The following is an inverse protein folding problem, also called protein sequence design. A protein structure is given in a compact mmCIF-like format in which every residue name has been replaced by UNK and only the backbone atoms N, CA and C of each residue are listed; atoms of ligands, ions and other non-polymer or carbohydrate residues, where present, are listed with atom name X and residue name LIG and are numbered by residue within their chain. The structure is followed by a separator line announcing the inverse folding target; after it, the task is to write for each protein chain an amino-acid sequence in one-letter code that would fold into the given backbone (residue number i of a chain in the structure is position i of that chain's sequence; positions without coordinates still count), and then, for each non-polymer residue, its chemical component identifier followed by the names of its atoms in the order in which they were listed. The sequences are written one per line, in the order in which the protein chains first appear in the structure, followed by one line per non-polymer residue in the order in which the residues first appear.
data_IF_543384246683
#
_entry.id   IF_543384246683
#
_cell.length_a   1.000
_cell.length_b   1.000
_cell.length_c   1.000
_cell.angle_alpha   90.00
_cell.angle_beta   90.00
_cell.angle_gamma   90.00
#
_symmetry.space_group_name_H-M   'P 1'
#
loop_
_entity.id
_entity.type
_entity.pdbx_description
1 polymer ?
#
# COMPACT_ATOMS: atom_id res chain seq x y z
N UNK A 1 26.45 -5.75 -20.08
CA UNK A 1 24.87 -5.76 -19.49
C UNK A 1 25.19 -5.28 -17.85
N UNK A 2 25.86 -6.09 -17.00
CA UNK A 2 25.77 -5.76 -15.56
C UNK A 2 26.21 -4.56 -14.94
N UNK A 3 27.85 -4.02 -15.72
CA UNK A 3 27.40 -2.81 -15.47
C UNK A 3 27.07 -1.57 -16.02
N UNK A 4 26.15 -1.94 -16.55
CA UNK A 4 25.00 -1.05 -17.44
C UNK A 4 23.75 -0.98 -16.43
N UNK A 5 23.56 -2.19 -15.84
CA UNK A 5 22.75 -2.43 -15.25
C UNK A 5 22.73 -1.82 -13.52
N UNK A 6 24.33 -1.53 -12.88
CA UNK A 6 24.31 -1.08 -11.98
C UNK A 6 24.67 0.48 -11.69
N UNK A 7 24.76 1.05 -13.36
CA UNK A 7 24.80 2.28 -13.10
C UNK A 7 23.36 2.66 -13.17
N UNK A 8 22.54 1.93 -13.58
CA UNK A 8 21.11 2.34 -14.00
C UNK A 8 20.37 1.94 -12.28
N UNK A 9 21.00 1.49 -11.71
CA UNK A 9 20.58 1.38 -10.29
C UNK A 9 20.84 2.55 -9.69
N UNK A 10 22.02 2.70 -9.42
CA UNK A 10 22.73 4.49 -8.55
C UNK A 10 21.23 5.75 -9.39
N UNK A 11 21.08 5.34 -10.38
CA UNK A 11 20.40 6.20 -11.29
C UNK A 11 18.91 6.58 -11.23
N UNK A 12 18.26 5.17 -11.00
CA UNK A 12 16.78 5.28 -10.74
C UNK A 12 16.84 5.07 -8.60
N UNK A 13 17.61 5.20 -7.78
CA UNK A 13 17.72 5.14 -6.82
C UNK A 13 17.71 6.90 -6.68
N UNK A 14 18.39 7.41 -7.54
CA UNK A 14 18.59 8.39 -7.07
C UNK A 14 17.23 9.62 -7.53
N UNK A 15 16.12 9.21 -8.41
CA UNK A 15 14.83 9.76 -9.01
C UNK A 15 14.44 8.69 -7.14
N UNK A 16 14.54 7.79 -7.32
CA UNK A 16 13.38 7.45 -5.93
C UNK A 16 13.89 7.60 -4.70
N UNK A 17 14.78 8.44 -4.37
CA UNK A 17 15.18 9.21 -3.45
C UNK A 17 14.15 9.86 -3.03
N UNK A 18 13.24 10.35 -3.62
CA UNK A 18 11.58 11.26 -3.83
C UNK A 18 10.65 10.07 -2.33
N UNK A 19 10.57 9.17 -3.22
CA UNK A 19 9.95 8.03 -2.37
C UNK A 19 10.36 8.15 -0.91
N UNK A 20 11.45 7.94 -0.38
CA UNK A 20 12.08 8.31 1.19
C UNK A 20 12.30 9.09 1.88
N UNK A 21 11.98 10.86 0.72
CA UNK A 21 11.71 11.54 1.34
C UNK A 21 10.59 11.82 2.23
N UNK A 22 9.43 11.38 1.42
CA UNK A 22 8.13 11.36 1.78
C UNK A 22 7.78 10.25 2.67
N UNK A 23 8.70 9.46 2.88
CA UNK A 23 8.96 8.11 3.73
C UNK A 23 9.45 8.69 5.62
N UNK A 24 10.17 9.95 4.76
CA UNK A 24 10.85 10.21 6.13
C UNK A 24 10.39 11.38 6.85
N UNK A 25 9.20 11.86 6.40
CA UNK A 25 7.99 12.86 7.73
C UNK A 25 7.11 11.72 8.37
N UNK A 26 7.55 10.48 8.63
CA UNK A 26 7.27 9.75 9.77
C UNK A 26 8.06 9.63 10.55
N UNK A 27 9.44 10.13 11.11
CA UNK A 27 10.34 10.44 11.69
C UNK A 27 11.54 8.86 11.99
N UNK A 28 12.15 8.95 12.70
CA UNK A 28 13.11 7.97 12.81
C UNK A 28 12.29 6.42 13.25
N UNK A 29 12.44 5.38 13.21
CA UNK A 29 11.96 4.40 12.96
C UNK A 29 13.39 3.02 12.94
N UNK A 30 13.20 2.10 13.71
CA UNK A 30 13.81 0.61 13.47
C UNK A 30 13.58 0.55 12.11
N UNK A 31 12.32 0.37 11.51
CA UNK A 31 11.93 0.06 10.34
C UNK A 31 12.79 0.97 9.18
N UNK A 32 13.29 2.06 9.65
CA UNK A 32 14.32 2.57 8.36
C UNK A 32 15.49 1.26 7.53
N UNK A 33 16.21 0.54 8.64
CA UNK A 33 16.93 -0.48 7.65
C UNK A 33 16.22 -1.11 6.91
N UNK A 34 15.16 -1.58 7.08
CA UNK A 34 14.14 -2.31 6.58
C UNK A 34 13.31 -1.43 5.07
N UNK A 35 13.31 -0.19 5.26
CA UNK A 35 13.08 0.98 4.23
C UNK A 35 14.46 1.31 2.95
N UNK A 36 15.51 1.17 3.97
CA UNK A 36 16.74 0.93 2.75
C UNK A 36 17.10 0.00 2.27
N UNK A 37 17.05 -1.34 2.68
CA UNK A 37 17.46 -2.73 1.96
C UNK A 37 16.09 -2.67 1.33
N UNK A 38 14.52 -2.57 1.24
CA UNK A 38 13.03 -2.38 0.15
C UNK A 38 13.43 -2.14 -0.65
N UNK A 39 14.08 -0.41 -0.77
CA UNK A 39 14.66 0.29 -1.96
C UNK A 39 15.40 0.35 -2.31
N UNK A 40 16.72 -0.41 -1.59
CA UNK A 40 17.86 -0.87 -2.95
C UNK A 40 17.65 -2.10 -3.34
N UNK A 41 16.76 -3.01 -2.83
CA UNK A 41 16.17 -4.01 -3.60
C UNK A 41 15.53 -3.93 -4.40
N UNK A 42 14.69 -2.84 -4.47
CA UNK A 42 13.42 -2.47 -5.57
C UNK A 42 14.41 -1.97 -6.19
N UNK A 43 15.03 -0.63 -6.58
CA UNK A 43 15.71 0.02 -7.43
C UNK A 43 16.51 -1.13 -8.45
N UNK A 44 17.02 -1.80 -7.53
CA UNK A 44 18.15 -3.06 -8.53
C UNK A 44 17.46 -4.16 -9.36
N UNK A 45 16.31 -4.30 -8.71
CA UNK A 45 15.11 -4.81 -9.70
C UNK A 45 14.53 -4.47 -10.51
N UNK A 46 14.72 -3.29 -10.41
CA UNK A 46 14.09 -2.36 -11.75
C UNK A 46 14.98 -2.25 -12.89
N UNK A 47 16.15 -2.23 -12.36
CA UNK A 47 17.39 -2.24 -13.21
C UNK A 47 17.76 -3.57 -14.01
N UNK A 48 17.96 -4.30 -12.86
CA UNK A 48 18.15 -5.44 -13.73
C UNK A 48 16.78 -6.47 -14.07
N UNK A 49 16.15 -6.73 -13.97
CA UNK A 49 14.60 -7.29 -14.20
C UNK A 49 14.22 -7.36 -15.79
N UNK A 50 14.25 -5.84 -16.04
CA UNK A 50 14.11 -5.63 -17.33
C UNK A 50 15.22 -6.23 -19.06
N UNK A 51 16.36 -6.18 -18.55
CA UNK A 51 17.47 -6.22 -19.10
C UNK A 51 17.90 -7.63 -18.74
N UNK A 52 17.18 -8.68 -17.95
CA UNK A 52 17.31 -9.83 -17.63
C UNK A 52 16.47 -10.41 -19.11
N UNK A 53 15.01 -9.76 -18.79
CA UNK A 53 14.37 -10.37 -20.03
C UNK A 53 14.36 -10.14 -21.35
N UNK A 54 15.70 -9.19 -21.61
CA UNK A 54 16.78 -9.39 -23.46
C UNK A 54 17.25 -10.44 -23.08
N UNK A 55 17.52 -11.48 -21.99
CA UNK A 55 18.60 -12.55 -22.35
C UNK A 55 17.76 -13.40 -23.60
N UNK A 56 16.79 -14.26 -23.67
CA UNK A 56 16.15 -14.82 -24.65
C UNK A 56 16.78 -14.32 -25.79
N UNK A 57 16.58 -13.01 -26.17
CA UNK A 57 17.16 -11.91 -27.63
C UNK A 57 18.47 -12.26 -27.54
N UNK A 58 19.27 -11.89 -26.42
CA UNK A 58 20.81 -12.21 -26.69
C UNK A 58 21.32 -13.51 -27.14
N UNK A 59 20.20 -14.77 -26.86
CA UNK A 59 20.49 -16.05 -26.86
C UNK A 59 20.19 -16.66 -29.04
N UNK A 60 18.97 -15.87 -29.35
CA UNK A 60 18.44 -15.88 -30.19
C UNK A 60 19.30 -15.15 -31.48
N UNK A 61 19.74 -14.19 -31.08
CA UNK A 61 19.68 -13.11 -32.04
C UNK A 61 21.37 -12.14 -31.36
N UNK A 62 22.39 -12.69 -31.82
CA UNK A 62 23.90 -12.32 -30.76
C UNK A 62 24.40 -11.16 -31.44
N UNK A 63 23.63 -10.18 -31.78
CA UNK A 63 24.14 -9.07 -32.51
C UNK A 63 24.82 -8.09 -31.47
N UNK A 64 25.54 -7.76 -31.07
CA UNK A 64 26.45 -6.62 -30.04
C UNK A 64 25.62 -5.31 -30.09
N UNK A 65 25.22 -4.87 -31.35
CA UNK A 65 24.27 -3.69 -31.38
C UNK A 65 23.28 -3.66 -31.04
N UNK A 66 22.18 -4.46 -31.80
CA UNK A 66 21.28 -4.39 -31.14
C UNK A 66 20.47 -4.94 -29.35
N UNK A 67 21.60 -5.55 -28.98
CA UNK A 67 21.53 -5.59 -27.62
C UNK A 67 21.83 -4.51 -27.17
N UNK A 68 23.04 -3.57 -27.18
CA UNK A 68 23.24 -2.24 -26.59
C UNK A 68 22.07 -1.84 -26.81
N UNK A 69 21.65 -0.99 -28.18
CA UNK A 69 20.37 -0.45 -28.21
C UNK A 69 19.08 -0.76 -27.59
N UNK A 70 18.65 -1.95 -27.63
CA UNK A 70 17.86 -2.83 -26.77
C UNK A 70 18.12 -2.04 -25.02
N UNK A 71 18.63 -2.26 -24.93
CA UNK A 71 19.55 -2.14 -23.49
C UNK A 71 19.07 -0.64 -22.91
N UNK A 72 19.64 0.06 -23.36
CA UNK A 72 19.44 1.90 -23.70
C UNK A 72 17.80 2.08 -23.79
N UNK A 73 17.11 1.22 -25.00
CA UNK A 73 15.56 1.66 -24.73
C UNK A 73 14.53 1.06 -23.71
N UNK A 74 14.95 0.29 -22.81
CA UNK A 74 14.44 -0.23 -22.34
C UNK A 74 14.98 0.46 -20.85
N UNK A 75 16.30 0.95 -20.46
CA UNK A 75 16.75 1.08 -19.02
C UNK A 75 15.71 2.79 -19.25
N UNK A 76 15.49 3.52 -20.80
CA UNK A 76 15.56 4.66 -21.09
C UNK A 76 13.63 4.79 -20.60
N UNK A 77 13.17 3.30 -20.84
CA UNK A 77 11.40 3.27 -20.39
C UNK A 77 11.61 3.06 -18.88
N UNK A 78 12.23 2.56 -18.42
CA UNK A 78 12.02 2.32 -16.84
C UNK A 78 12.50 3.63 -16.10
N UNK A 79 13.11 4.27 -16.88
CA UNK A 79 13.65 5.87 -16.10
C UNK A 79 12.35 6.54 -16.51
N UNK A 80 11.61 6.75 -17.40
CA UNK A 80 10.54 7.72 -18.00
C UNK A 80 9.72 7.57 -16.97
N UNK A 81 8.91 6.09 -17.02
CA UNK A 81 8.03 5.46 -15.96
C UNK A 81 8.38 5.66 -14.59
N UNK A 82 9.83 5.28 -14.05
CA UNK A 82 9.80 5.85 -12.07
C UNK A 82 9.75 7.68 -12.17
N UNK A 83 9.97 8.52 -13.32
CA UNK A 83 10.34 9.74 -12.60
C UNK A 83 8.76 10.04 -13.30
N UNK A 84 7.78 9.67 -13.87
CA UNK A 84 6.50 9.87 -14.32
C UNK A 84 5.90 9.46 -12.51
N UNK A 85 5.66 8.29 -12.36
CA UNK A 85 5.16 7.86 -10.84
C UNK A 85 5.96 8.59 -9.69
N UNK A 86 7.24 8.89 -10.18
CA UNK A 86 7.76 9.34 -8.50
C UNK A 86 6.85 10.72 -8.75
N UNK A 87 6.29 11.52 -9.62
CA UNK A 87 5.88 13.04 -9.27
C UNK A 87 4.02 12.36 -9.48
N UNK A 88 3.73 11.95 -9.68
CA UNK A 88 1.79 11.34 -9.45
C UNK A 88 1.84 10.55 -8.05
N UNK A 89 3.21 10.23 -7.44
CA UNK A 89 3.60 9.65 -6.00
C UNK A 89 3.70 10.89 -5.12
N UNK A 90 4.40 12.05 -5.29
CA UNK A 90 4.76 13.50 -4.82
C UNK A 90 3.17 13.99 -4.80
N UNK A 91 2.34 14.40 -5.65
CA UNK A 91 1.20 15.29 -5.64
C UNK A 91 -0.02 13.73 -4.84
N UNK A 92 -0.15 12.72 -5.24
CA UNK A 92 -1.27 11.78 -5.20
C UNK A 92 -1.28 11.19 -4.36
N UNK A 93 -0.09 10.52 -3.80
CA UNK A 93 0.31 9.29 -2.71
C UNK A 93 -0.34 8.07 -3.37
N UNK A 94 -0.30 8.10 -5.02
CA UNK A 94 -0.52 6.74 -5.41
C UNK A 94 0.65 6.36 -6.58
N UNK A 95 0.74 4.94 -6.39
CA UNK A 95 1.83 4.90 -7.81
C UNK A 95 1.09 4.57 -9.00
N UNK A 96 1.78 4.31 -10.26
CA UNK A 96 1.09 3.95 -11.55
C UNK A 96 0.44 2.70 -11.65
N UNK A 97 -0.62 2.06 -11.07
CA UNK A 97 -1.32 0.56 -11.88
C UNK A 97 -2.01 1.09 -13.52
N UNK A 98 -2.71 -0.25 -13.64
CA UNK A 98 -2.93 -0.44 -15.29
C UNK A 98 -4.06 0.74 -15.61
N UNK A 99 -4.98 0.61 -14.19
CA UNK A 99 -6.18 1.54 -14.43
C UNK A 99 -5.49 3.39 -14.58
N UNK A 100 -5.16 3.57 -13.43
CA UNK A 100 -4.09 5.28 -13.68
C UNK A 100 -3.16 5.63 -14.97
N UNK A 101 -2.67 4.45 -15.36
CA UNK A 101 -1.98 4.64 -17.10
C UNK A 101 -3.04 4.66 -18.31
N UNK A 102 -4.33 3.76 -17.75
CA UNK A 102 -5.25 4.15 -19.08
C UNK A 102 -5.78 5.33 -19.15
N UNK A 103 -6.01 5.80 -17.75
CA UNK A 103 -6.74 7.11 -17.56
C UNK A 103 -5.83 8.73 -17.46
N UNK A 104 -4.50 8.66 -18.16
CA UNK A 104 -3.62 9.11 -18.57
C UNK A 104 -3.93 10.60 -19.31
N UNK A 105 -4.58 11.86 -18.84
CA UNK A 105 -4.53 13.25 -19.86
C UNK A 105 -3.45 13.03 -20.69
N UNK A 106 -3.91 13.72 -22.09
CA UNK A 106 -3.07 13.76 -23.28
C UNK A 106 -1.81 14.68 -22.64
N UNK A 107 -1.78 15.62 -21.54
CA UNK A 107 -0.69 16.31 -21.32
C UNK A 107 0.32 15.64 -20.67
N UNK A 108 -0.19 14.66 -19.80
CA UNK A 108 0.75 13.53 -19.07
C UNK A 108 1.36 12.94 -20.45
N UNK A 109 0.56 12.36 -21.30
CA UNK A 109 0.78 11.37 -22.27
C UNK A 109 2.43 12.28 -22.76
N UNK A 110 2.26 13.22 -22.93
CA UNK A 110 3.42 14.19 -23.58
C UNK A 110 4.47 14.90 -22.69
N UNK A 111 4.18 14.19 -21.55
CA UNK A 111 5.33 14.90 -20.81
C UNK A 111 6.47 13.48 -19.86
N UNK A 112 5.42 12.05 -20.69
CA UNK A 112 5.82 10.78 -20.40
C UNK A 112 6.79 10.72 -21.73
N UNK A 113 6.14 11.58 -22.86
CA UNK A 113 7.10 11.29 -24.15
C UNK A 113 8.45 11.89 -23.73
N UNK A 114 8.73 13.18 -23.61
CA UNK A 114 9.10 13.75 -23.19
C UNK A 114 10.75 13.48 -22.31
N UNK A 115 10.22 12.85 -21.36
CA UNK A 115 10.93 11.83 -20.09
C UNK A 115 11.55 10.80 -20.77
N UNK A 116 10.54 10.39 -21.52
CA UNK A 116 11.46 9.00 -22.21
C UNK A 116 12.51 9.86 -23.85
N UNK A 117 12.38 10.91 -24.49
CA UNK A 117 13.42 11.27 -24.95
C UNK A 117 14.72 11.81 -24.19
N UNK A 118 14.15 12.34 -23.35
CA UNK A 118 15.18 13.25 -21.91
C UNK A 118 15.97 11.59 -21.50
N UNK A 119 15.62 10.55 -20.96
CA UNK A 119 15.80 9.20 -21.17
C UNK A 119 16.97 8.49 -21.57
N UNK A 120 16.38 8.52 -23.20
CA UNK A 120 17.25 8.21 -24.26
C UNK A 120 18.60 9.00 -24.08
N UNK A 121 18.66 9.90 -24.24
CA UNK A 121 19.75 10.75 -24.29
C UNK A 121 20.75 10.61 -23.22
N UNK A 122 20.22 10.34 -21.79
CA UNK A 122 21.11 10.06 -21.05
C UNK A 122 21.26 8.94 -20.92
N UNK A 123 20.79 7.99 -21.26
CA UNK A 123 20.85 6.12 -20.86
C UNK A 123 21.82 6.42 -22.42
N UNK A 124 21.76 6.56 -23.42
CA UNK A 124 23.22 6.35 -25.08
C UNK A 124 24.71 6.75 -24.18
N UNK A 125 24.41 8.09 -23.49
CA UNK A 125 25.82 8.96 -22.56
C UNK A 125 26.30 7.97 -21.67
N UNK A 126 25.28 6.97 -20.92
CA UNK A 126 25.64 6.16 -19.66
C UNK A 126 26.27 5.16 -20.21
N UNK A 127 25.63 4.67 -21.10
CA UNK A 127 25.94 3.38 -21.68
C UNK A 127 27.30 3.92 -22.56
N UNK A 128 27.62 4.37 -23.68
CA UNK A 128 28.79 4.73 -24.13
C UNK A 128 30.03 5.05 -23.69
N UNK A 129 29.73 5.86 -21.93
CA UNK A 129 30.40 5.35 -20.90
C UNK A 129 31.00 4.45 -20.26
N UNK A 130 30.03 3.46 -19.68
CA UNK A 130 29.99 2.52 -19.50
C UNK A 130 31.36 1.24 -20.20
N UNK A 131 30.82 1.04 -21.00
CA UNK A 131 31.16 0.19 -22.11
C UNK A 131 32.89 0.35 -22.66
N UNK A 132 32.69 1.82 -22.79
CA UNK A 132 34.00 2.20 -22.94
C UNK A 132 35.31 2.23 -21.95
N UNK A 133 34.58 2.00 -20.63
CA UNK A 133 35.66 1.94 -19.23
C UNK A 133 35.50 0.11 -18.77
N UNK A 134 34.60 -0.12 -19.38
CA UNK A 134 34.29 -2.14 -19.26
C UNK A 134 35.45 -2.73 -19.95
N UNK A 135 35.54 -2.18 -21.04
CA UNK A 135 36.51 -2.66 -22.23
C UNK A 135 37.99 -2.53 -21.90
N UNK A 136 38.31 -1.78 -20.34
CA UNK A 136 40.04 -1.61 -20.18
C UNK A 136 40.09 -1.96 -18.58
N UNK A 137 39.32 -2.04 -18.20
CA UNK A 137 39.30 -2.91 -16.65
C UNK A 137 38.97 -4.04 -16.47
N UNK A 138 39.90 -4.73 -16.01
CA UNK A 138 39.23 -6.37 -15.80
C UNK A 138 38.84 -6.68 -14.12
N UNK A 139 37.77 -5.77 -14.06
CA UNK A 139 37.49 -6.04 -12.42
C UNK A 139 36.42 -6.69 -11.65
N UNK A 140 36.12 -7.77 -11.91
CA UNK A 140 35.68 -9.22 -12.12
C UNK A 140 35.15 -9.48 -10.16
N UNK A 141 36.06 -9.23 -9.44
CA UNK A 141 35.95 -9.45 -8.25
C UNK A 141 34.89 -8.58 -6.94
N UNK A 142 34.96 -7.51 -7.66
CA UNK A 142 34.66 -6.60 -6.76
C UNK A 142 32.69 -6.52 -6.97
N UNK A 143 32.87 -6.97 -8.64
CA UNK A 143 31.24 -6.72 -9.12
C UNK A 143 30.82 -8.24 -8.43
N UNK A 144 31.12 -9.04 -8.08
CA UNK A 144 30.57 -9.70 -7.39
C UNK A 144 29.83 -9.68 -5.98
N UNK A 145 30.55 -8.83 -5.40
CA UNK A 145 30.41 -8.40 -4.13
C UNK A 145 29.17 -7.53 -4.21
N UNK A 146 29.01 -6.56 -4.80
CA UNK A 146 27.92 -5.83 -5.45
C UNK A 146 26.79 -6.49 -5.90
N UNK A 147 27.01 -7.68 -6.79
CA UNK A 147 25.93 -8.25 -6.92
C UNK A 147 25.45 -9.10 -5.76
N UNK A 148 26.36 -9.50 -5.02
CA UNK A 148 25.12 -10.36 -3.40
C UNK A 148 25.05 -9.27 -2.83
N UNK A 149 25.53 -8.22 -2.28
CA UNK A 149 24.95 -7.33 -2.00
C UNK A 149 23.85 -6.53 -2.02
N UNK A 150 22.90 -6.71 -3.34
CA UNK A 150 22.40 -6.30 -3.96
C UNK A 150 21.05 -7.75 -4.08
N UNK A 151 21.41 -8.94 -3.76
CA UNK A 151 20.53 -10.11 -3.74
C UNK A 151 20.27 -9.97 -2.20
N UNK A 152 21.13 -9.53 -1.71
CA UNK A 152 21.01 -9.93 0.15
C UNK A 152 19.68 -8.94 -0.08
N UNK A 153 20.12 -7.31 0.06
CA UNK A 153 19.08 -6.82 0.26
C UNK A 153 17.73 -6.77 -0.03
N UNK A 154 17.36 -7.64 -1.54
CA UNK A 154 16.16 -7.76 -2.18
C UNK A 154 15.31 -8.79 -1.53
N UNK A 155 16.32 -10.02 -1.40
CA UNK A 155 15.60 -11.12 -0.36
C UNK A 155 15.51 -10.74 1.07
N UNK A 156 16.92 -10.22 1.61
CA UNK A 156 16.08 -9.75 2.80
C UNK A 156 14.79 -8.82 3.20
N UNK A 157 14.72 -7.97 2.30
CA UNK A 157 13.19 -6.89 2.48
C UNK A 157 12.40 -7.91 2.39
N UNK A 158 12.19 -9.24 1.33
CA UNK A 158 10.98 -9.96 1.35
C UNK A 158 11.05 -10.65 2.65
N UNK A 159 11.89 -11.12 3.02
CA UNK A 159 11.97 -11.78 4.23
C UNK A 159 11.11 -11.19 5.65
N UNK A 160 12.10 -9.99 5.88
CA UNK A 160 11.71 -9.19 6.65
C UNK A 160 9.85 -8.78 6.83
N UNK A 161 9.51 -8.48 5.71
CA UNK A 161 8.17 -8.57 4.99
C UNK A 161 7.33 -9.30 5.49
N UNK A 162 7.87 -10.80 5.03
CA UNK A 162 6.92 -11.92 5.75
C UNK A 162 7.08 -12.04 6.81
N UNK A 163 8.16 -11.85 7.75
CA UNK A 163 8.01 -12.11 9.54
C UNK A 163 7.03 -10.67 9.86
N UNK A 164 7.08 -9.44 9.49
CA UNK A 164 6.11 -8.31 9.94
C UNK A 164 4.73 -8.76 9.06
N UNK A 165 4.37 -9.44 8.29
CA UNK A 165 2.62 -9.77 7.61
C UNK A 165 2.85 -10.79 8.65
N UNK A 166 3.09 -11.51 9.16
CA UNK A 166 2.50 -12.33 9.95
C UNK A 166 2.91 -12.21 11.75
N UNK A 167 3.32 -11.18 12.08
CA UNK A 167 3.49 -10.73 13.31
C UNK A 167 2.48 -8.89 13.11
N UNK A 168 2.02 -8.98 12.05
CA UNK A 168 1.37 -7.58 12.08
C UNK A 168 2.25 -6.50 12.71
N UNK A 169 3.74 -6.11 12.10
CA UNK A 169 4.13 -5.43 12.56
C UNK A 169 4.22 -4.15 11.56
N UNK A 170 3.47 -3.18 11.95
CA UNK A 170 2.77 -1.87 11.16
C UNK A 170 4.22 -1.07 10.67
N UNK A 171 5.10 -0.60 11.17
CA UNK A 171 6.54 -0.04 11.03
C UNK A 171 7.02 -0.19 9.50
N UNK A 172 7.19 -1.41 9.64
CA UNK A 172 7.97 -2.56 8.01
C UNK A 172 6.42 -2.74 6.77
N UNK A 173 4.93 -3.06 7.14
CA UNK A 173 4.38 -3.17 6.22
C UNK A 173 3.56 -2.01 5.98
N UNK A 174 3.99 -0.61 6.19
CA UNK A 174 2.95 0.22 6.08
C UNK A 174 4.20 1.19 4.95
N UNK A 175 5.54 0.95 5.40
CA UNK A 175 6.13 1.13 3.97
C UNK A 175 6.02 0.82 2.62
N UNK A 176 5.52 -0.70 2.59
CA UNK A 176 4.73 -0.86 1.15
C UNK A 176 4.46 0.05 0.30
N UNK A 177 3.55 0.89 1.12
CA UNK A 177 2.90 1.75 0.04
C UNK A 177 4.02 3.15 -0.77
N UNK A 178 5.02 2.99 -0.37
CA UNK A 178 5.91 4.09 -0.71
C UNK A 178 6.35 3.77 -2.09
N UNK A 179 7.16 2.33 -2.08
CA UNK A 179 8.17 2.00 -3.19
C UNK A 179 6.95 1.58 -4.97
N UNK A 180 7.12 1.97 -5.88
CA UNK A 180 6.23 1.81 -6.84
C UNK A 180 6.59 0.61 -7.26
N UNK A 181 5.33 -0.41 -7.62
CA UNK A 181 5.35 -1.70 -8.04
C UNK A 181 6.41 -2.69 -7.01
N UNK A 182 5.96 -2.71 -5.87
CA UNK A 182 6.77 -3.09 -4.76
C UNK A 182 5.69 -4.27 -4.01
N UNK A 183 6.21 -5.49 -4.54
CA UNK A 183 5.12 -6.65 -3.97
C UNK A 183 5.90 -7.86 -3.33
N UNK A 184 5.91 -7.66 -1.88
CA UNK A 184 6.87 -8.43 -1.07
C UNK A 184 6.07 -9.28 -0.90
N UNK A 185 6.32 -10.71 -0.38
CA UNK A 185 5.69 -11.63 0.06
C UNK A 185 4.75 -11.63 1.13
N UNK A 186 3.73 -11.49 1.36
CA UNK A 186 2.29 -11.73 2.36
C UNK A 186 2.18 -13.02 2.80
N UNK A 187 2.24 -14.05 2.11
CA UNK A 187 1.75 -15.38 2.08
C UNK A 187 2.03 -15.73 3.69
N UNK A 188 1.60 -15.32 5.20
CA UNK A 188 1.58 -15.71 6.11
C UNK A 188 0.95 -17.54 6.53
N UNK A 189 0.24 -17.23 5.70
CA UNK A 189 -0.60 -19.01 5.75
C UNK A 189 0.23 -20.09 5.76
N UNK A 190 1.66 -20.33 5.41
CA UNK A 190 2.35 -21.23 5.43
C UNK A 190 2.84 -21.17 6.92
N UNK A 191 3.63 -20.00 7.68
CA UNK A 191 3.84 -20.37 8.58
C UNK A 191 3.28 -20.51 9.84
N UNK A 192 1.92 -20.25 9.58
CA UNK A 192 0.45 -20.43 10.68
C UNK A 192 0.17 -22.20 10.59
N UNK A 193 0.54 -22.81 8.96
CA UNK A 193 0.30 -24.06 8.82
C UNK A 193 1.82 -24.59 9.59
N UNK A 194 2.88 -24.07 9.49
CA UNK A 194 4.07 -24.77 10.34
C UNK A 194 4.09 -24.56 11.77
N UNK A 195 2.90 -24.13 12.32
CA UNK A 195 2.79 -23.58 13.33
C UNK A 195 3.78 -22.80 14.32
N UNK A 196 4.43 -22.04 12.99
CA UNK A 196 6.05 -21.02 13.16
C UNK A 196 5.22 -19.78 14.09
N UNK A 197 3.94 -19.63 13.99
CA UNK A 197 3.56 -18.29 14.17
C UNK A 197 1.61 -18.33 14.77
N UNK A 198 1.58 -18.17 15.94
CA UNK A 198 0.04 -18.14 16.46
C UNK A 198 -0.47 -16.47 15.78
N UNK A 199 -1.21 -16.45 14.98
CA UNK A 199 -2.19 -15.20 14.44
C UNK A 199 -2.86 -14.65 15.33
N UNK A 200 -3.28 -15.20 16.46
CA UNK A 200 -4.67 -14.27 17.33
C UNK A 200 -3.59 -13.99 18.64
N UNK A 201 -3.01 -14.50 19.42
CA UNK A 201 -1.61 -14.42 19.94
C UNK A 201 -1.08 -12.69 19.67
N UNK A 202 -0.43 -12.88 17.74
CA UNK A 202 0.29 -12.21 17.27
C UNK A 202 -0.32 -10.71 16.86
N UNK A 203 -1.32 -11.08 16.70
CA UNK A 203 -2.67 -9.90 16.62
C UNK A 203 -2.94 -9.21 17.62
N UNK A 204 -3.14 -9.68 19.09
CA UNK A 204 -3.09 -9.32 20.56
C UNK A 204 -2.24 -8.36 20.80
N UNK A 205 -1.42 -8.84 20.53
CA UNK A 205 0.50 -8.20 20.86
C UNK A 205 0.74 -6.98 20.36
N UNK A 206 0.22 -6.96 18.99
CA UNK A 206 0.07 -6.16 17.84
C UNK A 206 -1.03 -4.88 18.34
N UNK A 207 -1.93 -5.13 18.50
CA UNK A 207 -3.25 -3.96 19.02
C UNK A 207 -3.10 -3.65 20.17
N UNK A 208 -2.36 -4.12 21.12
CA UNK A 208 -1.55 -3.29 22.59
C UNK A 208 -0.79 -2.48 22.29
N UNK A 209 0.57 -2.92 21.18
CA UNK A 209 1.41 -2.48 20.71
C UNK A 209 0.78 -0.68 20.01
N UNK A 210 0.27 -0.81 19.07
CA UNK A 210 -0.38 0.27 18.49
C UNK A 210 -1.19 0.72 19.33
N UNK A 211 -1.67 0.80 20.46
CA UNK A 211 -2.57 1.50 20.74
C UNK A 211 -1.65 2.10 21.98
N UNK A 212 -0.66 1.44 22.38
CA UNK A 212 0.72 2.03 23.44
C UNK A 212 1.18 3.08 22.90
N UNK A 213 1.31 3.34 21.18
CA UNK A 213 2.36 4.20 20.50
C UNK A 213 1.10 5.19 20.47
N UNK A 214 2.26 6.33 20.68
CA UNK A 214 2.06 8.01 20.15
C UNK A 214 1.50 7.62 18.48
N UNK A 215 0.14 8.32 18.19
CA UNK A 215 -0.49 7.82 16.88
C UNK A 215 0.62 8.62 15.99
N UNK A 216 1.39 8.14 14.57
CA UNK A 216 2.67 9.01 14.32
C UNK A 216 1.58 9.44 13.22
N UNK A 217 2.41 10.48 12.87
CA UNK A 217 2.14 11.68 11.80
C UNK A 217 1.24 11.58 10.95
N UNK A 218 1.49 9.63 10.33
CA UNK A 218 0.94 9.94 8.54
C UNK A 218 -0.68 10.07 8.66
N UNK A 219 -1.29 9.96 9.70
CA UNK A 219 -2.81 10.02 9.37
C UNK A 219 -3.31 11.01 10.46
N UNK A 220 -3.77 12.39 9.35
CA UNK A 220 -4.62 13.51 10.01
C UNK A 220 -5.92 13.25 9.78
N UNK A 221 -6.62 12.89 11.26
CA UNK A 221 -7.97 12.47 11.79
C UNK A 221 -8.49 12.84 12.74
N UNK A 222 -9.40 13.33 13.20
CA UNK A 222 -9.70 14.24 12.12
C UNK A 222 -8.71 15.52 11.94
N UNK A 223 -8.91 16.85 10.79
CA UNK A 223 -8.36 17.48 10.05
C UNK A 223 -8.42 18.62 11.56
N UNK A 224 -9.22 18.80 11.65
CA UNK A 224 -9.42 19.83 13.00
C UNK A 224 -10.42 19.12 14.41
N UNK A 225 -10.26 19.51 15.52
CA UNK A 225 -10.47 19.06 16.81
C UNK A 225 -12.40 19.35 16.13
N UNK A 226 -13.10 18.20 16.77
CA UNK A 226 -15.00 18.85 16.53
C UNK A 226 -15.10 19.50 18.02
N UNK A 227 -15.84 20.32 17.52
CA UNK A 227 -16.99 21.25 18.47
C UNK A 227 -18.04 20.95 18.52
N UNK A 228 -18.42 20.06 19.09
CA UNK A 228 -19.55 19.25 19.40
C UNK A 228 -20.31 19.75 20.59
N UNK A 229 -21.32 20.05 20.61
CA UNK A 229 -22.11 20.42 21.94
C UNK A 229 -23.35 19.08 22.09
N UNK A 230 -23.70 18.81 23.31
CA UNK A 230 -25.25 17.51 22.92
C UNK A 230 -25.95 18.18 23.30
N UNK A 231 -26.85 17.62 22.52
CA UNK A 231 -28.45 18.45 22.61
C UNK A 231 -29.29 17.44 23.27
N UNK A 232 -30.02 17.72 24.69
CA UNK A 232 -30.51 16.85 24.92
C UNK A 232 -31.89 17.15 24.77
N UNK A 233 -33.02 15.83 24.26
CA UNK A 233 -32.78 14.76 25.31
C UNK A 233 -31.33 13.76 24.91
N UNK A 234 -30.60 12.75 24.83
CA UNK A 234 -29.75 12.57 24.21
C UNK A 234 -30.65 11.15 24.16
N UNK A 235 -30.86 10.53 22.97
CA UNK A 235 -31.59 9.43 22.04
C UNK A 235 -30.64 8.26 22.39
N UNK A 236 -31.22 7.13 22.85
CA UNK A 236 -30.63 5.81 22.15
C UNK A 236 -30.28 5.51 20.91
N UNK A 237 -29.44 4.41 20.76
CA UNK A 237 -28.91 4.78 18.95
C UNK A 237 -29.11 3.13 18.89
N UNK A 238 -29.90 2.94 18.03
CA UNK A 238 -29.53 1.10 17.61
C UNK A 238 -29.15 0.92 16.26
N UNK A 239 -28.44 0.76 16.19
CA UNK A 239 -27.99 0.60 14.51
C UNK A 239 -28.31 -0.41 14.24
N UNK A 240 -29.01 -1.28 13.46
CA UNK A 240 -28.97 -2.98 12.70
C UNK A 240 -28.47 -2.75 11.44
N UNK A 241 -27.82 -3.88 10.76
CA UNK A 241 -26.34 -3.69 9.57
C UNK A 241 -26.48 -5.10 9.47
N UNK A 242 -27.27 -5.31 8.14
CA UNK A 242 -27.33 -6.48 7.45
C UNK A 242 -26.08 -6.49 6.11
N UNK A 243 -25.27 -7.68 5.93
CA UNK A 243 -24.04 -8.01 5.98
C UNK A 243 -23.65 -7.54 4.59
N UNK A 244 -24.82 -8.02 3.56
CA UNK A 244 -25.01 -7.92 2.45
C UNK A 244 -26.95 -7.91 2.41
N UNK A 245 -27.56 -7.12 1.29
CA UNK A 245 -28.94 -7.20 1.37
C UNK A 245 -29.09 -6.76 0.12
N UNK A 246 -29.76 -7.48 -1.22
CA UNK A 246 -30.07 -6.44 -2.38
C UNK A 246 -31.52 -5.75 -2.39
N UNK A 247 -31.45 -4.46 -2.91
CA UNK A 247 -32.54 -3.69 -2.78
C UNK A 247 -33.77 -4.18 -2.99
N UNK A 248 -33.89 -4.86 -4.15
CA UNK A 248 -35.15 -5.73 -4.46
C UNK A 248 -35.91 -6.47 -3.72
N UNK A 249 -34.82 -6.85 -2.46
CA UNK A 249 -35.14 -8.06 -1.51
C UNK A 249 -36.07 -7.16 -0.19
N UNK A 250 -36.34 -5.89 -0.33
CA UNK A 250 -37.11 -5.28 0.40
C UNK A 250 -38.42 -4.83 0.07
N UNK A 251 -38.78 -5.95 -0.84
CA UNK A 251 -39.98 -6.07 -1.15
C UNK A 251 -41.31 -7.08 -0.26
N UNK A 252 -42.22 -6.67 0.01
CA UNK A 252 -43.22 -7.03 0.59
C UNK A 252 -43.15 -8.70 1.04
N UNK A 253 -43.44 -9.09 -0.40
CA UNK A 253 -43.28 -10.43 -0.28
C UNK A 253 -41.51 -11.12 0.66
N UNK A 254 -40.91 -11.08 0.89
CA UNK A 254 -39.28 -11.11 0.81
C UNK A 254 -38.99 -10.55 2.94
N UNK A 255 -39.65 -9.42 2.57
CA UNK A 255 -39.63 -8.59 3.76
C UNK A 255 -40.01 -7.75 4.25
N UNK A 256 -41.09 -8.31 4.86
CA UNK A 256 -43.03 -7.68 5.10
C UNK A 256 -42.92 -7.22 6.43
N UNK A 257 -41.96 -7.60 7.18
CA UNK A 257 -41.73 -6.65 8.28
C UNK A 257 -41.29 -5.39 8.40
N UNK A 258 -39.90 -5.39 7.42
CA UNK A 258 -39.13 -4.15 7.28
C UNK A 258 -40.18 -3.16 6.42
N UNK A 259 -40.85 -3.96 5.69
CA UNK A 259 -41.87 -3.23 4.50
C UNK A 259 -42.80 -2.53 5.11
N UNK A 260 -43.34 -2.82 6.01
CA UNK A 260 -43.79 -2.60 7.13
C UNK A 260 -44.20 -1.53 7.86
N UNK A 261 -42.53 -1.46 8.46
CA UNK A 261 -41.79 -0.29 9.07
C UNK A 261 -41.26 1.06 7.98
N UNK A 262 -41.58 0.87 6.38
CA UNK A 262 -41.38 1.87 5.92
C UNK A 262 -42.13 2.84 6.04
N UNK A 263 -43.11 2.90 6.44
CA UNK A 263 -44.45 4.44 6.20
C UNK A 263 -43.79 4.96 7.59
N UNK A 264 -43.55 4.41 8.72
CA UNK A 264 -43.70 5.13 9.80
C UNK A 264 -42.18 5.61 9.97
N UNK A 265 -41.41 5.32 9.20
CA UNK A 265 -39.88 5.72 9.18
C UNK A 265 -39.21 6.07 8.11
N UNK A 266 -37.64 6.84 8.03
CA UNK A 266 -37.22 7.61 7.00
C UNK A 266 -36.70 6.72 5.49
N UNK A 267 -37.32 6.56 4.59
CA UNK A 267 -36.65 5.18 3.56
C UNK A 267 -35.86 6.16 2.77
N UNK A 268 -34.92 5.46 2.29
CA UNK A 268 -34.10 6.47 1.23
C UNK A 268 -33.60 5.17 0.59
N UNK A 269 -34.45 5.14 -1.31
CA UNK A 269 -34.25 4.77 -1.96
C UNK A 269 -33.48 5.07 -3.12
N UNK A 270 -32.63 5.56 -3.52
CA UNK A 270 -30.93 5.44 -3.19
C UNK A 270 -29.73 6.03 -2.73
N UNK A 271 -29.53 5.24 -1.75
CA UNK A 271 -28.87 4.42 -0.88
C UNK A 271 -27.86 3.97 -1.18
N UNK A 272 -26.98 4.25 -1.45
CA UNK A 272 -25.96 3.36 -2.05
C UNK A 272 -24.73 3.28 -0.98
N UNK A 273 -24.03 2.01 -0.57
CA UNK A 273 -23.08 1.55 0.29
C UNK A 273 -22.07 2.27 -0.24
N UNK A 274 -21.09 2.64 0.51
CA UNK A 274 -19.49 2.84 0.85
C UNK A 274 -18.17 2.13 -0.16
N UNK A 275 -19.16 0.94 -0.26
CA UNK A 275 -18.52 -0.26 -1.46
C UNK A 275 -19.10 -1.65 -1.50
N UNK A 276 -18.64 -2.57 -2.69
CA UNK A 276 -19.84 -3.51 -2.99
C UNK A 276 -19.34 -4.70 -2.31
N UNK A 277 -18.77 -4.70 -0.62
CA UNK A 277 -18.50 -5.90 -0.12
C UNK A 277 -18.23 -5.25 1.57
N UNK A 278 -18.52 -5.81 2.33
CA UNK A 278 -19.41 -5.68 4.02
C UNK A 278 -18.04 -4.76 4.18
N UNK A 279 -16.50 -5.29 4.14
CA UNK A 279 -15.66 -3.84 5.07
C UNK A 279 -15.68 -2.46 4.07
N UNK A 280 -15.70 -2.40 2.76
CA UNK A 280 -15.73 -0.87 2.61
C UNK A 280 -17.17 -0.43 3.08
N UNK A 281 -18.12 -1.03 3.01
CA UNK A 281 -19.51 -0.59 3.30
C UNK A 281 -19.17 -0.05 5.19
N UNK A 282 -18.62 -1.41 5.88
CA UNK A 282 -18.92 -0.67 7.46
C UNK A 282 -17.60 0.25 7.65
N UNK A 283 -17.01 0.44 7.06
CA UNK A 283 -15.62 1.04 6.88
C UNK A 283 -16.44 3.17 6.36
N UNK A 284 -17.21 3.30 5.56
CA UNK A 284 -17.70 4.22 5.22
C UNK A 284 -18.91 4.89 6.26
N UNK A 285 -19.67 4.00 6.28
CA UNK A 285 -20.79 3.81 7.18
C UNK A 285 -19.81 4.90 8.81
N UNK A 286 -18.97 4.24 9.14
CA UNK A 286 -18.30 4.67 10.43
C UNK A 286 -17.68 6.24 10.42
N UNK A 287 -16.70 5.75 9.76
CA UNK A 287 -16.03 6.56 9.24
C UNK A 287 -16.04 8.52 8.28
N UNK A 288 -17.31 7.43 7.57
CA UNK A 288 -17.80 8.91 6.49
C UNK A 288 -16.63 9.06 5.50
N UNK A 289 -15.88 7.97 5.10
CA UNK A 289 -14.80 8.36 4.38
C UNK A 289 -14.63 7.22 3.31
N UNK A 290 -14.10 7.15 2.19
CA UNK A 290 -13.83 6.71 1.11
C UNK A 290 -12.98 4.83 1.93
N UNK A 291 -13.54 3.36 1.40
CA UNK A 291 -13.05 2.86 1.73
C UNK A 291 -11.50 2.67 1.32
N UNK A 292 -10.72 3.34 0.62
CA UNK A 292 -9.44 3.21 0.23
C UNK A 292 -9.00 3.74 1.75
N UNK A 293 -8.76 4.34 2.70
CA UNK A 293 -8.44 4.64 3.78
C UNK A 293 -8.32 3.41 4.77
N UNK A 294 -9.18 2.64 4.60
CA UNK A 294 -9.43 1.28 5.71
C UNK A 294 -8.26 1.08 6.42
N UNK A 295 -6.84 0.45 5.31
CA UNK A 295 -5.69 0.23 5.62
C UNK A 295 -5.23 0.87 6.21
N UNK A 296 -4.86 2.21 6.28
CA UNK A 296 -4.24 3.49 7.25
C UNK A 296 -4.64 3.44 8.34
N UNK A 297 -6.35 3.00 8.14
CA UNK A 297 -6.73 3.25 9.61
C UNK A 297 -6.98 2.21 10.59
N UNK A 298 -6.76 0.78 9.81
CA UNK A 298 -6.51 -0.21 10.74
C UNK A 298 -4.85 -0.69 11.23
N UNK A 299 -3.91 0.48 10.73
CA UNK A 299 -2.71 -0.07 11.01
C UNK A 299 -2.06 0.55 12.09
N UNK A 300 -3.07 1.68 12.70
CA UNK A 300 -2.78 2.86 13.63
C UNK A 300 -3.83 2.84 14.60
N UNK A 301 -4.39 1.40 14.20
CA UNK A 301 -5.93 1.32 15.44
C UNK A 301 -6.68 2.50 16.05
N UNK A 302 -7.01 3.62 14.58
CA UNK A 302 -7.78 5.12 15.24
C UNK A 302 -8.97 4.36 14.71
N UNK A 303 -9.73 4.94 15.87
CA UNK A 303 -11.24 4.93 15.51
C UNK A 303 -11.41 6.17 15.34
N UNK A 304 -13.24 6.37 14.32
CA UNK A 304 -13.78 7.29 14.08
C UNK A 304 -14.56 8.05 14.97
N UNK A 305 -14.37 9.45 14.88
CA UNK A 305 -14.35 10.64 16.10
C UNK A 305 -16.30 10.20 16.24
N UNK A 306 -16.82 8.97 15.31
CA UNK A 306 -18.49 9.01 15.77
C UNK A 306 -18.36 8.07 17.03
N UNK A 307 -17.35 7.32 17.53
CA UNK A 307 -17.04 6.54 18.27
C UNK A 307 -16.43 7.15 19.32
N UNK A 308 -15.42 8.06 19.21
CA UNK A 308 -15.17 8.85 20.48
C UNK A 308 -16.37 10.04 20.83
N UNK A 309 -16.88 10.70 20.24
CA UNK A 309 -18.64 11.03 20.74
C UNK A 309 -19.28 10.20 21.54
N UNK A 310 -19.53 9.08 20.98
CA UNK A 310 -20.29 7.91 21.40
C UNK A 310 -19.66 7.90 23.27
N UNK A 311 -18.15 7.64 23.11
CA UNK A 311 -18.01 7.51 24.26
C UNK A 311 -17.65 8.89 25.37
N UNK A 312 -17.45 10.28 24.86
CA UNK A 312 -17.17 11.17 25.40
C UNK A 312 -18.67 11.85 26.02
N UNK A 313 -20.08 11.49 25.40
CA UNK A 313 -20.71 11.41 25.91
C UNK A 313 -21.96 10.83 27.08
N UNK A 314 -20.90 9.48 27.29
CA UNK A 314 -21.31 8.33 28.40
C UNK A 314 -22.14 7.21 27.38
N UNK A 315 -22.70 7.37 26.40
CA UNK A 315 -23.49 6.13 25.42
C UNK A 315 -22.57 4.64 26.20
N UNK A 316 -23.20 3.57 26.25
CA UNK A 316 -23.35 2.12 26.38
C UNK A 316 -23.14 1.81 25.15
N UNK A 317 -22.12 0.87 25.00
CA UNK A 317 -22.18 -0.02 23.69
C UNK A 317 -22.52 -1.08 23.87
N UNK A 318 -23.41 -1.99 22.88
CA UNK A 318 -23.85 -2.98 23.37
C UNK A 318 -23.46 -3.56 21.15
N UNK A 319 -23.07 -4.78 21.23
CA UNK A 319 -22.03 -5.24 19.89
C UNK A 319 -22.75 -6.32 19.93
N UNK A 320 -23.97 -6.66 18.91
CA UNK A 320 -24.35 -8.11 18.95
C UNK A 320 -24.46 -8.27 17.06
N UNK A 321 -23.63 -9.21 16.80
CA UNK A 321 -23.18 -10.11 15.95
C UNK A 321 -23.39 -11.08 15.67
N UNK A 322 -24.07 -11.70 14.06
CA UNK A 322 -23.72 -13.10 13.96
C UNK A 322 -22.59 -14.00 13.44
N UNK A 323 -21.77 -12.88 12.86
CA UNK A 323 -20.89 -13.58 12.58
C UNK A 323 -19.49 -12.42 13.32
N UNK A 324 -17.98 -13.01 13.49
CA UNK A 324 -16.99 -11.87 14.67
C UNK A 324 -16.76 -10.67 13.98
N UNK A 325 -17.06 -9.99 14.63
CA UNK A 325 -16.38 -8.67 14.16
C UNK A 325 -14.64 -8.34 13.87
N UNK A 326 -14.28 -9.38 14.32
CA UNK A 326 -12.82 -9.13 13.96
C UNK A 326 -12.17 -10.08 12.47
N UNK A 327 -13.36 -10.77 12.08
CA UNK A 327 -13.42 -11.65 10.93
C UNK A 327 -12.83 -10.75 10.02
N UNK A 328 -11.63 -11.76 8.68
CA UNK A 328 -11.41 -10.99 7.88
C UNK A 328 -12.20 -10.57 6.58
N UNK A 329 -13.76 -10.37 7.11
CA UNK A 329 -14.65 -9.93 6.05
C UNK A 329 -14.74 -8.37 6.00
N UNK A 330 -15.01 -8.13 7.40
CA UNK A 330 -15.38 -6.81 8.12
C UNK A 330 -13.86 -6.31 8.68
N UNK A 331 -13.47 -6.85 9.81
CA UNK A 331 -11.97 -6.30 10.43
C UNK A 331 -12.88 -4.85 10.86
N UNK A 332 -13.19 -4.97 11.80
CA UNK A 332 -13.44 -3.60 12.71
C UNK A 332 -12.95 -3.37 13.74
N UNK A 333 -12.38 -4.38 14.52
CA UNK A 333 -11.56 -4.48 15.77
C UNK A 333 -10.40 -3.52 16.01
N UNK A 334 -10.06 -3.37 14.68
CA UNK A 334 -8.81 -2.09 14.14
C UNK A 334 -8.90 -0.70 14.11
N UNK A 335 -10.00 -0.57 13.46
CA UNK A 335 -11.09 0.12 13.16
C UNK A 335 -11.90 0.98 14.46
N UNK A 336 -13.20 0.86 13.97
CA UNK A 336 -14.55 1.40 14.47
C UNK A 336 -14.14 1.18 16.35
N UNK A 337 -13.88 0.09 16.37
CA UNK A 337 -13.99 -1.18 17.66
C UNK A 337 -12.86 -0.79 18.49
N UNK A 338 -11.84 -0.23 17.73
CA UNK A 338 -10.00 -0.64 17.90
C UNK A 338 -10.06 -0.25 19.77
N UNK A 339 -10.89 0.50 20.19
CA UNK A 339 -10.91 0.84 21.84
C UNK A 339 -11.98 0.00 23.05
N UNK A 340 -12.20 -0.63 22.05
CA UNK A 340 -13.82 -0.99 23.33
C UNK A 340 -13.28 -2.70 22.95
N UNK A 341 -13.47 -2.95 24.58
CA UNK A 341 -12.60 -4.01 25.55
C UNK A 341 -13.28 -5.44 25.22
N UNK A 342 -12.87 -6.84 25.02
CA UNK A 342 -13.61 -7.67 24.92
C UNK A 342 -14.82 -7.97 23.88
N UNK A 343 -14.08 -7.50 22.35
CA UNK A 343 -14.92 -7.85 21.05
C UNK A 343 -15.25 -9.59 21.21
N UNK A 344 -16.60 -10.14 21.68
CA UNK A 344 -16.28 -11.26 21.60
C UNK A 344 -17.15 -11.80 20.11
#
# INVERSE_FOLDING_TARGET
MGWFALVNVALLALVGLRYLWYYATLGPSVAWIYALLAFVGQMSAFAYVPLLCLVPVILLFPRPRLVKTLGVIVGSAVLSLLVLDSLLFAENRYHIGVLTFTLLEPATWAFLALYFVVAVVIEAMLARWVWKRTERVPRRRIGRYVALAIVVCFVSSHLIHLWAEAHFYVPVTSFTRYLPWFAPLRDSRRLVKLGLVDQARAREESMAATLARRPGSELRYPQAPLRCEPRPPLLNVMLIVIDGMRADALAPASAPRLNALAPSAVRFDQHWSGGNVSRPGMFSLFYGLPATYWKVFAEVAQPPVLMDLFRQYGYQLGIFASSPVYSRVVGLDRTALARIPNLR
#
